data_IF_999243742366
#
_entry.id   IF_999243742366
#
_cell.length_a   1.000
_cell.length_b   1.000
_cell.length_c   1.000
_cell.angle_alpha   90.00
_cell.angle_beta   90.00
_cell.angle_gamma   90.00
#
_symmetry.space_group_name_H-M   'P 1'
#
loop_
_entity.id
_entity.type
_entity.pdbx_description
1 polymer ?
#
# COMPACT_ATOMS: atom_id res chain seq x y z
N UNK A 1 -14.09 -6.50 -7.30
CA UNK A 1 -13.24 -6.71 -5.81
C UNK A 1 -12.79 -7.81 -6.27
N UNK A 2 -11.28 -8.11 -6.31
CA UNK A 2 -10.45 -9.55 -6.37
C UNK A 2 -9.50 -10.10 -5.28
N UNK A 3 -10.58 -10.71 -4.49
CA UNK A 3 -10.18 -11.33 -3.21
C UNK A 3 -9.70 -12.61 -3.46
N UNK A 4 -10.12 -13.28 -4.35
CA UNK A 4 -9.82 -14.73 -5.04
C UNK A 4 -8.22 -15.05 -4.83
N UNK A 5 -7.39 -15.55 -4.49
CA UNK A 5 -6.32 -16.60 -4.09
C UNK A 5 -6.44 -17.46 -3.40
N UNK A 6 -4.82 -18.05 -4.08
CA UNK A 6 -4.13 -19.33 -2.91
C UNK A 6 -3.13 -18.80 -2.02
N UNK A 7 -3.65 -19.43 -0.60
CA UNK A 7 -2.96 -19.49 0.44
C UNK A 7 -1.85 -20.04 0.38
N UNK A 8 -0.67 -20.18 1.37
CA UNK A 8 0.77 -20.37 1.18
C UNK A 8 0.43 -21.56 1.97
N UNK A 9 1.26 -22.65 1.99
CA UNK A 9 1.10 -24.04 2.48
C UNK A 9 1.83 -24.15 3.27
N UNK A 10 2.56 -25.18 4.26
CA UNK A 10 3.28 -25.39 4.73
C UNK A 10 4.55 -26.37 3.76
N UNK A 11 5.49 -25.46 4.08
CA UNK A 11 7.03 -25.84 3.03
C UNK A 11 6.47 -25.15 1.68
N UNK A 12 5.79 -24.11 1.21
CA UNK A 12 5.99 -23.79 -0.38
C UNK A 12 6.55 -22.51 -0.01
N UNK A 13 7.19 -22.05 -1.23
CA UNK A 13 8.06 -21.13 -1.46
C UNK A 13 7.53 -19.59 -1.34
N UNK A 14 8.08 -18.38 -1.28
CA UNK A 14 7.15 -16.65 -1.76
C UNK A 14 6.73 -17.39 -3.78
N UNK A 15 7.65 -17.67 -3.94
CA UNK A 15 7.67 -18.16 -5.25
C UNK A 15 6.10 -18.71 -5.79
N UNK A 16 6.44 -20.30 -5.22
CA UNK A 16 5.48 -20.83 -5.43
C UNK A 16 4.08 -20.56 -5.18
N UNK A 17 3.80 -19.89 -4.01
CA UNK A 17 2.45 -19.02 -3.68
C UNK A 17 2.05 -17.96 -5.24
N UNK A 18 3.24 -17.41 -5.28
CA UNK A 18 2.80 -16.31 -6.58
C UNK A 18 2.75 -16.95 -7.78
N UNK A 19 3.01 -18.12 -8.61
CA UNK A 19 2.91 -18.94 -9.38
C UNK A 19 1.49 -19.57 -9.23
N UNK A 20 0.91 -19.80 -8.19
CA UNK A 20 -0.57 -20.56 -8.03
C UNK A 20 -1.23 -19.06 -7.66
N UNK A 21 -0.74 -18.27 -7.55
CA UNK A 21 -1.84 -17.19 -7.48
C UNK A 21 -1.95 -16.60 -9.09
N UNK A 22 -0.77 -16.34 -9.97
CA UNK A 22 -1.05 -15.86 -10.92
C UNK A 22 -2.18 -16.27 -11.86
N UNK A 23 -1.89 -18.09 -11.90
CA UNK A 23 -2.75 -18.74 -12.76
C UNK A 23 -4.16 -18.60 -12.19
N UNK A 24 -4.21 -17.98 -10.96
CA UNK A 24 -5.78 -17.64 -10.53
C UNK A 24 -6.28 -16.47 -11.39
N UNK A 25 -5.35 -15.36 -11.17
CA UNK A 25 -5.38 -14.20 -11.94
C UNK A 25 -5.66 -14.12 -12.89
N UNK A 26 -4.73 -14.79 -13.88
CA UNK A 26 -4.89 -14.91 -15.75
C UNK A 26 -6.30 -15.22 -15.92
N UNK A 27 -7.04 -16.65 -15.12
CA UNK A 27 -8.47 -16.69 -15.25
C UNK A 27 -9.35 -15.48 -15.24
N UNK A 28 -9.13 -15.25 -13.95
CA UNK A 28 -9.93 -14.24 -13.29
C UNK A 28 -9.77 -12.85 -14.63
N UNK A 29 -8.70 -12.51 -14.84
CA UNK A 29 -8.54 -11.41 -15.74
C UNK A 29 -8.99 -11.40 -16.84
N UNK A 30 -8.74 -12.84 -17.56
CA UNK A 30 -9.82 -13.53 -18.95
C UNK A 30 -11.22 -13.15 -18.62
N UNK A 31 -12.01 -13.47 -17.37
CA UNK A 31 -13.67 -13.37 -17.39
C UNK A 31 -14.16 -11.71 -17.11
N UNK A 32 -12.82 -11.09 -16.50
CA UNK A 32 -13.16 -9.30 -16.47
C UNK A 32 -12.78 -8.75 -18.08
N UNK A 33 -12.16 -9.40 -19.07
CA UNK A 33 -12.28 -8.97 -20.06
C UNK A 33 -13.39 -9.17 -20.85
N UNK A 34 -14.12 -10.17 -20.67
CA UNK A 34 -15.13 -10.53 -21.25
C UNK A 34 -16.43 -10.43 -20.68
N UNK A 35 -17.00 -9.76 -19.71
CA UNK A 35 -17.87 -9.54 -18.79
C UNK A 35 -18.09 -8.48 -17.96
N UNK A 36 -17.05 -7.49 -17.91
CA UNK A 36 -16.48 -6.35 -16.92
C UNK A 36 -15.62 -5.18 -17.42
N UNK A 37 -16.04 -4.86 -18.99
CA UNK A 37 -14.79 -3.94 -19.87
C UNK A 37 -14.48 -2.81 -19.24
N UNK A 38 -16.20 -2.19 -18.99
CA UNK A 38 -16.12 -1.31 -18.25
C UNK A 38 -15.90 -0.71 -16.81
N UNK A 39 -15.52 -1.41 -15.75
CA UNK A 39 -15.70 -1.81 -14.20
C UNK A 39 -14.21 -1.07 -14.12
N UNK A 40 -13.67 -0.79 -12.75
CA UNK A 40 -13.12 -0.25 -11.69
C UNK A 40 -12.83 -1.52 -11.20
N UNK A 41 -11.17 -2.04 -11.08
CA UNK A 41 -10.77 -3.45 -10.50
C UNK A 41 -9.80 -2.93 -9.18
N UNK A 42 -10.42 -3.37 -7.91
CA UNK A 42 -10.13 -3.20 -7.00
C UNK A 42 -9.10 -4.71 -6.80
N UNK A 43 -7.70 -4.92 -6.74
CA UNK A 43 -7.31 -6.02 -6.21
C UNK A 43 -6.64 -6.27 -4.59
N UNK A 44 -6.95 -6.97 -4.03
CA UNK A 44 -6.40 -6.97 -2.71
C UNK A 44 -5.31 -8.75 -2.47
N UNK A 45 -5.99 -9.80 -3.12
CA UNK A 45 -5.03 -10.51 -3.10
C UNK A 45 -3.86 -10.32 -3.16
N UNK A 46 -2.66 -11.15 -2.86
CA UNK A 46 -1.20 -10.90 -2.05
C UNK A 46 0.05 -11.96 -2.96
N UNK A 47 0.68 -11.29 -3.79
CA UNK A 47 1.33 -10.03 -3.33
C UNK A 47 0.89 -8.69 -4.19
N UNK A 48 0.13 -7.81 -3.41
CA UNK A 48 -0.95 -7.22 -4.08
C UNK A 48 -0.55 -6.39 -5.57
N UNK A 49 0.77 -5.77 -5.24
CA UNK A 49 1.31 -4.63 -6.51
C UNK A 49 1.91 -5.35 -7.39
N UNK A 50 2.18 -7.01 -7.06
CA UNK A 50 2.96 -7.96 -8.31
C UNK A 50 1.29 -7.92 -8.99
N UNK A 51 0.24 -8.71 -8.56
CA UNK A 51 -0.92 -9.21 -9.17
C UNK A 51 -1.59 -8.40 -9.76
N UNK A 52 -1.78 -7.18 -9.07
CA UNK A 52 -2.02 -5.86 -9.76
C UNK A 52 -1.92 -5.52 -11.46
N UNK A 53 -0.24 -5.70 -11.44
CA UNK A 53 0.10 -5.87 -12.30
C UNK A 53 -0.50 -6.31 -13.47
N UNK A 54 -0.23 -7.80 -13.54
CA UNK A 54 -0.60 -8.83 -14.47
C UNK A 54 -2.00 -9.06 -14.50
N UNK A 55 -3.05 -8.23 -13.43
CA UNK A 55 -4.76 -7.77 -14.21
C UNK A 55 -4.71 -6.88 -15.04
N UNK A 56 -4.29 -5.67 -15.05
CA UNK A 56 -3.75 -4.87 -16.02
C UNK A 56 -2.71 -5.29 -16.77
N UNK A 57 -2.36 -6.14 -16.93
CA UNK A 57 -1.62 -6.86 -17.93
C UNK A 57 -2.36 -7.36 -19.08
N UNK A 58 -3.01 -8.38 -18.28
CA UNK A 58 -3.92 -9.41 -19.28
C UNK A 58 -5.24 -8.98 -19.57
N UNK A 59 -6.07 -8.37 -18.86
CA UNK A 59 -6.77 -7.67 -18.67
C UNK A 59 -7.03 -6.53 -20.13
N UNK A 60 -5.54 -5.68 -20.13
CA UNK A 60 -5.40 -4.80 -21.20
C UNK A 60 -6.50 -3.49 -20.74
N UNK A 61 -7.12 -3.05 -19.79
CA UNK A 61 -7.65 -1.88 -19.16
C UNK A 61 -6.76 -0.73 -19.08
N UNK A 62 -7.65 0.36 -19.02
CA UNK A 62 -6.71 1.21 -18.80
C UNK A 62 -6.25 1.36 -17.41
N UNK A 63 -5.25 1.63 -17.34
CA UNK A 63 -4.48 1.45 -16.11
C UNK A 63 -5.46 2.54 -14.76
N UNK A 64 -5.84 3.48 -15.34
CA UNK A 64 -6.54 4.33 -14.46
C UNK A 64 -8.03 3.26 -13.59
N UNK A 65 -8.20 2.72 -13.99
CA UNK A 65 -9.51 1.75 -14.12
C UNK A 65 -8.64 0.47 -13.06
N UNK A 66 -7.63 -0.03 -12.89
CA UNK A 66 -6.83 -1.54 -12.37
C UNK A 66 -6.06 -0.27 -10.89
N UNK A 67 -6.49 -1.06 -9.85
CA UNK A 67 -6.18 -0.82 -8.87
C UNK A 67 -6.27 -1.74 -7.32
N UNK A 68 -4.72 -1.09 -6.68
CA UNK A 68 -4.56 -2.61 -5.48
C UNK A 68 -4.68 -1.95 -4.28
N UNK A 69 -5.38 -2.24 -3.46
CA UNK A 69 -5.31 -2.27 -2.15
C UNK A 69 -4.29 -1.27 -1.95
N UNK A 70 -2.60 -1.75 -2.02
CA UNK A 70 -1.20 -1.10 -2.10
C UNK A 70 -0.90 -1.12 -0.64
N UNK A 71 -0.61 -0.11 0.14
CA UNK A 71 0.22 0.78 1.45
C UNK A 71 -1.30 0.97 2.69
N UNK A 72 -2.17 1.22 2.00
CA UNK A 72 -3.82 1.75 2.17
C UNK A 72 -3.86 1.54 3.97
N UNK A 73 -3.63 0.18 4.31
CA UNK A 73 -4.01 -0.16 5.33
C UNK A 73 -3.02 0.23 6.24
N UNK A 74 -1.53 0.16 5.97
CA UNK A 74 -0.20 0.32 6.28
C UNK A 74 -0.60 1.68 6.55
N UNK A 75 -0.64 2.60 6.04
CA UNK A 75 -1.07 4.31 6.34
C UNK A 75 -2.04 4.95 6.88
N UNK A 76 -2.59 3.79 7.23
CA UNK A 76 -3.95 3.72 8.68
C UNK A 76 -2.96 3.65 9.52
N UNK A 77 -2.49 2.45 9.70
CA UNK A 77 -1.96 1.99 10.67
C UNK A 77 -1.22 3.14 11.36
N UNK A 78 0.31 3.08 10.73
CA UNK A 78 0.72 4.53 10.74
C UNK A 78 0.60 5.85 11.21
N UNK A 79 -0.88 6.20 11.16
CA UNK A 79 -1.16 7.39 11.54
C UNK A 79 -2.28 7.34 12.73
N UNK A 80 -2.71 5.84 13.54
CA UNK A 80 -2.81 5.43 14.43
C UNK A 80 -1.56 5.04 15.77
N UNK A 81 -0.54 4.82 15.50
CA UNK A 81 0.71 4.79 16.13
C UNK A 81 0.92 6.38 16.27
N UNK A 82 1.13 7.07 15.27
CA UNK A 82 1.63 9.03 15.32
C UNK A 82 0.38 9.53 16.28
N UNK A 83 -0.65 9.36 16.17
CA UNK A 83 -1.68 9.56 16.93
C UNK A 83 -1.39 9.49 18.54
N UNK A 84 -0.92 7.99 18.58
CA UNK A 84 -0.82 7.72 19.68
C UNK A 84 0.20 8.27 20.41
N UNK A 85 1.28 8.00 19.68
CA UNK A 85 3.00 8.80 20.02
C UNK A 85 2.43 10.41 20.85
N UNK A 86 1.48 10.75 19.69
CA UNK A 86 1.45 12.38 19.51
C UNK A 86 0.42 13.06 20.41
N UNK A 87 -0.39 12.46 21.00
CA UNK A 87 -1.92 12.14 21.43
C UNK A 87 -2.55 13.27 20.77
N UNK A 88 -2.56 13.19 19.60
CA UNK A 88 -3.23 13.96 18.77
C UNK A 88 -4.25 13.05 17.45
N UNK A 89 -5.28 13.62 17.38
CA UNK A 89 -6.22 12.80 16.63
C UNK A 89 -5.80 12.11 15.36
N UNK A 90 -5.88 10.97 14.27
CA UNK A 90 -5.31 10.54 13.38
C UNK A 90 -5.53 10.96 12.19
N UNK A 91 -7.25 12.05 11.94
CA UNK A 91 -7.55 12.78 11.31
C UNK A 91 -6.54 14.21 10.64
N UNK A 92 -5.42 14.61 12.02
CA UNK A 92 -5.22 15.75 12.00
C UNK A 92 -3.18 15.35 11.55
N UNK A 93 -3.71 14.10 11.22
CA UNK A 93 -1.87 13.43 10.96
C UNK A 93 -2.23 13.17 8.99
N UNK A 94 -0.94 13.76 8.51
CA UNK A 94 -0.83 13.48 6.98
C UNK A 94 0.79 12.94 7.19
N UNK A 95 0.45 11.50 7.09
CA UNK A 95 1.69 10.73 7.01
C UNK A 95 1.65 9.70 5.94
N UNK A 96 2.18 8.59 5.25
CA UNK A 96 1.69 7.77 4.11
C UNK A 96 3.11 6.43 4.38
N UNK A 97 2.36 5.39 4.30
CA UNK A 97 3.34 4.24 3.70
C UNK A 97 3.54 3.95 2.71
N UNK A 98 3.98 4.09 1.45
CA UNK A 98 4.55 4.14 0.06
C UNK A 98 5.44 2.89 -0.44
N UNK A 99 5.55 2.25 -1.49
CA UNK A 99 6.69 1.50 -2.28
C UNK A 99 5.77 0.38 -2.03
N UNK A 100 6.33 -1.26 -2.23
CA UNK A 100 5.87 -2.48 -2.11
C UNK A 100 4.89 -2.81 -1.18
N UNK A 101 3.75 -2.63 -0.90
CA UNK A 101 3.16 -3.34 -0.01
C UNK A 101 3.55 -5.03 0.96
N UNK A 102 4.92 -5.17 1.29
CA UNK A 102 5.67 -5.87 1.68
C UNK A 102 7.08 -5.18 2.51
N UNK A 103 8.07 -5.86 3.05
CA UNK A 103 9.29 -6.06 3.25
C UNK A 103 9.83 -4.55 2.96
N UNK A 104 9.75 -4.23 1.70
CA UNK A 104 10.26 -2.97 1.56
C UNK A 104 9.47 -1.69 1.36
N UNK A 105 8.31 -1.72 2.13
CA UNK A 105 7.50 -0.51 2.40
C UNK A 105 8.32 0.30 3.31
N UNK A 106 8.43 1.46 3.06
CA UNK A 106 8.68 3.09 3.94
C UNK A 106 7.81 4.08 4.17
N UNK A 107 8.09 4.71 5.22
CA UNK A 107 7.25 6.18 5.35
C UNK A 107 8.56 7.41 5.00
N UNK A 108 7.91 7.93 4.11
CA UNK A 108 8.44 9.50 3.62
C UNK A 108 8.16 10.24 5.02
N UNK A 109 8.97 10.04 6.02
CA UNK A 109 8.97 10.90 7.22
C UNK A 109 9.10 12.59 6.85
N UNK A 110 10.38 12.77 5.61
CA UNK A 110 10.06 14.27 5.45
C UNK A 110 8.56 14.93 5.19
N UNK A 111 8.16 14.02 4.32
CA UNK A 111 6.62 14.64 4.12
C UNK A 111 5.22 14.35 5.06
N UNK A 112 5.83 14.33 6.34
CA UNK A 112 4.68 13.92 7.41
C UNK A 112 4.42 15.24 7.98
N UNK A 113 3.34 15.57 8.36
CA UNK A 113 2.90 16.87 8.84
C UNK A 113 1.66 16.84 9.61
N UNK A 114 1.30 16.92 11.03
CA UNK A 114 0.27 17.38 12.09
C UNK A 114 -0.30 18.58 12.07
N UNK A 115 -1.31 18.72 11.76
CA UNK A 115 -2.37 20.24 11.77
C UNK A 115 -1.62 21.12 10.74
N UNK A 116 -1.05 20.88 10.18
CA UNK A 116 -0.05 21.07 8.61
C UNK A 116 1.25 21.84 9.28
N UNK A 117 1.88 21.23 10.30
CA UNK A 117 2.92 21.49 10.64
C UNK A 117 3.59 20.07 10.42
N UNK A 118 5.30 20.79 9.65
CA UNK A 118 6.29 19.14 9.83
C UNK A 118 6.56 18.47 10.52
N UNK A 119 6.48 17.06 10.64
CA UNK A 119 6.31 16.24 11.92
C UNK A 119 7.79 16.80 13.05
N UNK A 120 9.06 16.95 12.11
CA UNK A 120 9.96 17.37 12.95
C UNK A 120 9.79 19.03 13.96
N UNK A 121 9.28 19.72 13.39
CA UNK A 121 8.62 20.90 13.40
C UNK A 121 7.65 20.78 14.69
N UNK A 122 6.56 19.78 14.74
CA UNK A 122 5.96 19.58 16.00
C UNK A 122 6.07 19.25 16.67
N UNK A 123 7.23 18.20 16.88
CA UNK A 123 7.94 17.18 17.41
C UNK A 123 8.84 18.06 18.39
N UNK A 124 9.75 19.40 17.96
CA UNK A 124 10.43 20.44 18.68
C UNK A 124 9.23 21.23 19.24
N UNK A 125 7.92 21.13 18.86
CA UNK A 125 7.01 22.40 19.90
C UNK A 125 6.33 21.75 20.69
N UNK A 126 6.36 20.13 20.70
CA UNK A 126 5.69 19.20 21.27
C UNK A 126 6.00 19.00 22.65
N UNK A 127 5.32 19.82 23.64
CA UNK A 127 6.04 19.26 25.46
C UNK A 127 6.02 17.88 25.59
N UNK A 128 5.22 16.87 24.73
CA UNK A 128 4.52 15.96 25.48
C UNK A 128 5.69 15.09 25.67
N UNK A 129 6.77 15.10 25.20
CA UNK A 129 7.93 14.33 25.14
C UNK A 129 9.35 14.95 25.19
N UNK A 130 10.04 15.86 25.82
CA UNK A 130 11.36 15.92 26.11
C UNK A 130 11.61 14.39 26.59
N UNK A 131 12.83 13.64 26.14
CA UNK A 131 13.30 12.31 26.19
C UNK A 131 14.40 12.99 27.02
N UNK A 132 15.07 12.29 28.02
CA UNK A 132 16.18 12.70 28.30
C UNK A 132 17.05 12.61 28.04
N UNK A 133 17.03 12.30 26.11
CA UNK A 133 18.58 11.26 25.67
C UNK A 133 18.10 13.05 24.53
N UNK A 134 17.25 14.03 24.31
CA UNK A 134 17.33 14.54 23.27
C UNK A 134 16.76 14.34 21.54
N UNK A 135 16.47 13.07 21.55
CA UNK A 135 16.11 13.10 20.18
C UNK A 135 14.73 13.57 19.90
N UNK A 136 14.39 13.37 18.37
CA UNK A 136 12.94 14.04 18.35
C UNK A 136 12.28 13.01 18.55
N UNK A 137 11.27 12.96 19.44
CA UNK A 137 10.36 12.21 20.01
C UNK A 137 9.15 12.86 19.26
N UNK A 138 8.44 11.35 18.46
CA UNK A 138 8.88 9.98 18.47
C UNK A 138 9.75 9.00 18.02
N UNK A 139 10.22 8.30 18.46
CA UNK A 139 10.94 7.11 18.18
C UNK A 139 10.56 6.69 16.37
N UNK A 140 11.01 7.61 15.70
CA UNK A 140 10.07 7.05 14.01
C UNK A 140 10.64 5.67 13.47
N UNK A 141 11.83 5.64 13.84
CA UNK A 141 12.09 4.13 13.23
C UNK A 141 11.32 3.05 14.06
N UNK A 142 11.25 2.63 14.96
CA UNK A 142 10.07 2.11 15.96
C UNK A 142 9.12 1.75 15.24
N UNK A 143 8.72 3.27 15.10
CA UNK A 143 7.04 3.18 14.80
C UNK A 143 6.92 2.96 13.04
N UNK A 144 7.71 3.10 12.19
CA UNK A 144 7.95 2.48 11.08
C UNK A 144 8.46 0.64 11.00
N UNK A 145 8.71 0.22 12.44
CA UNK A 145 9.07 -0.88 12.09
C UNK A 145 7.81 -2.01 12.61
N UNK A 146 7.23 -0.87 13.67
CA UNK A 146 5.82 -1.75 14.08
C UNK A 146 4.60 -1.53 12.99
N UNK A 147 4.50 -1.16 12.37
CA UNK A 147 3.46 -0.67 10.99
C UNK A 147 4.08 -1.92 10.07
N UNK A 148 5.37 -2.51 9.52
CA UNK A 148 5.64 -3.42 8.88
C UNK A 148 5.58 -4.67 9.48
N UNK A 149 5.08 -4.79 10.53
CA UNK A 149 5.69 -6.10 11.29
C UNK A 149 3.81 -6.13 11.83
N UNK A 150 3.29 -5.29 11.69
CA UNK A 150 1.72 -5.59 12.39
C UNK A 150 0.91 -6.98 11.44
N UNK A 151 1.10 -7.04 10.26
CA UNK A 151 0.46 -8.16 9.70
C UNK A 151 0.79 -9.27 10.30
N UNK A 152 2.37 -9.35 10.29
CA UNK A 152 2.90 -11.01 11.08
C UNK A 152 2.32 -11.37 12.59
N UNK A 153 2.63 -10.05 13.24
CA UNK A 153 1.95 -10.21 14.36
C UNK A 153 0.49 -10.55 14.75
N UNK A 154 -0.57 -9.88 13.60
CA UNK A 154 -1.85 -10.33 13.71
C UNK A 154 -1.97 -12.12 13.29
N UNK A 155 -1.14 -12.35 11.88
CA UNK A 155 -1.25 -13.90 11.63
C UNK A 155 -0.60 -15.05 12.41
N UNK A 156 0.47 -14.46 13.25
CA UNK A 156 0.46 -15.15 14.49
C UNK A 156 -0.13 -15.87 15.44
N UNK A 157 -1.10 -14.40 15.67
CA UNK A 157 -2.07 -14.27 16.71
C UNK A 157 -3.36 -15.17 16.51
N UNK A 158 -4.06 -15.04 15.55
CA UNK A 158 -5.26 -15.10 14.85
C UNK A 158 -5.34 -15.68 13.12
N UNK A 159 -4.15 -16.10 12.81
CA UNK A 159 -3.88 -17.22 11.71
C UNK A 159 -4.39 -16.47 10.32
N UNK A 160 -4.95 -15.15 10.35
CA UNK A 160 -4.98 -14.29 9.31
C UNK A 160 -5.25 -12.60 9.35
N UNK A 161 -5.04 -11.96 8.56
CA UNK A 161 -5.60 -10.85 8.34
C UNK A 161 -6.64 -10.24 7.78
N UNK A 162 -7.77 -10.00 7.77
CA UNK A 162 -9.26 -10.19 7.50
C UNK A 162 -10.32 -8.83 7.35
N UNK A 163 -10.52 -8.72 8.88
CA UNK A 163 -11.14 -7.31 8.64
C UNK A 163 -10.56 -6.04 8.72
N UNK A 164 -9.58 -6.07 9.08
CA UNK A 164 -8.57 -4.53 8.66
C UNK A 164 -8.91 -4.59 7.21
N UNK A 165 -8.03 -5.39 6.71
CA UNK A 165 -8.44 -4.90 5.37
C UNK A 165 -9.57 -5.08 4.61
N UNK A 166 -10.48 -5.43 4.39
CA UNK A 166 -12.04 -5.25 4.58
C UNK A 166 -12.84 -4.29 4.95
N UNK A 167 -12.17 -3.50 6.50
CA UNK A 167 -12.55 -2.33 6.20
C UNK A 167 -12.02 -1.14 5.38
N UNK A 168 -10.91 -1.10 4.78
CA UNK A 168 -10.40 -0.20 4.82
C UNK A 168 -10.85 -0.22 2.92
N UNK A 169 -10.45 -1.21 2.34
CA UNK A 169 -11.10 -1.70 0.88
C UNK A 169 -12.39 -1.00 0.55
N UNK A 170 -13.67 -1.21 1.74
CA UNK A 170 -14.71 -0.58 2.29
C UNK A 170 -14.89 0.69 1.98
N UNK A 171 -13.84 1.23 2.63
CA UNK A 171 -13.57 2.59 3.01
C UNK A 171 -13.11 3.24 1.46
N UNK A 172 -12.49 2.57 0.39
CA UNK A 172 -12.04 2.86 -0.45
C UNK A 172 -13.29 3.18 -1.28
N UNK A 173 -13.65 2.06 -1.78
CA UNK A 173 -15.28 1.87 -2.23
C UNK A 173 -16.18 3.29 -2.38
N UNK A 174 -16.20 3.10 -0.70
CA UNK A 174 -17.36 4.47 -0.57
C UNK A 174 -16.71 5.66 -0.75
N UNK A 175 -15.72 5.74 -0.85
CA UNK A 175 -14.97 7.27 -1.01
C UNK A 175 -15.18 7.11 -2.86
N UNK A 176 -15.56 6.44 -3.60
CA UNK A 176 -14.88 6.29 -4.87
C UNK A 176 -16.61 6.68 -5.04
N UNK A 177 -17.53 5.74 -4.83
CA UNK A 177 -18.83 5.89 -4.81
C UNK A 177 -19.59 7.60 -4.37
N UNK A 178 -18.93 8.32 -3.80
CA UNK A 178 -19.02 9.37 -3.51
C UNK A 178 -18.72 10.35 -3.65
N UNK A 179 -18.03 9.98 -4.92
CA UNK A 179 -16.94 11.23 -5.43
C UNK A 179 -16.20 11.82 -4.59
N UNK A 180 -15.45 11.70 -3.77
CA UNK A 180 -14.98 12.35 -2.44
C UNK A 180 -13.63 13.09 -3.09
N UNK A 181 -13.02 12.47 -4.29
CA UNK A 181 -11.31 13.07 -4.91
C UNK A 181 -10.86 12.57 -3.90
N UNK A 182 -10.42 11.59 -2.77
CA UNK A 182 -9.89 11.73 -1.46
C UNK A 182 -8.39 10.69 -2.08
N UNK A 183 -7.49 11.27 -1.22
CA UNK A 183 -5.99 10.91 -1.45
C UNK A 183 -5.92 9.25 -0.51
N UNK A 184 -5.51 8.39 -1.09
CA UNK A 184 -5.07 7.22 -0.91
C UNK A 184 -3.94 6.79 -1.15
N UNK A 185 -3.57 5.57 -0.77
CA UNK A 185 -1.97 5.15 -1.01
C UNK A 185 -2.53 3.65 -1.88
N UNK A 186 -2.99 3.59 -2.61
CA UNK A 186 -3.36 2.26 -3.35
C UNK A 186 -2.16 1.93 -4.13
N UNK A 187 -1.85 0.76 -4.63
CA UNK A 187 -1.12 0.35 -6.00
C UNK A 187 -1.72 0.80 -7.12
N UNK A 188 -0.73 1.42 -7.56
CA UNK A 188 -1.11 2.43 -8.84
C UNK A 188 0.17 2.22 -9.98
N UNK A 189 -0.04 2.43 -11.04
CA UNK A 189 0.84 2.06 -12.51
C UNK A 189 1.68 3.64 -11.80
N UNK A 190 2.95 3.24 -11.50
CA UNK A 190 4.07 4.28 -11.66
C UNK A 190 4.98 3.46 -12.39
N UNK A 191 5.79 4.29 -13.50
CA UNK A 191 7.10 4.03 -14.01
C UNK A 191 6.82 2.53 -14.48
N UNK A 192 5.77 2.11 -15.06
CA UNK A 192 5.64 0.84 -15.36
C UNK A 192 5.46 -0.59 -14.51
N UNK A 193 5.12 0.05 -13.15
CA UNK A 193 5.24 -0.92 -12.32
C UNK A 193 4.29 -0.53 -11.26
N UNK A 194 3.17 -1.42 -10.83
CA UNK A 194 2.15 -1.17 -9.81
C UNK A 194 2.53 -0.91 -8.20
N UNK A 195 2.95 -0.06 -7.73
CA UNK A 195 2.94 0.45 -6.49
C UNK A 195 2.56 1.04 -5.34
N UNK A 196 2.09 0.77 -4.04
CA UNK A 196 1.97 1.62 -3.01
C UNK A 196 2.27 3.09 -3.02
N UNK A 197 1.28 4.19 -3.75
CA UNK A 197 2.11 5.25 -4.20
C UNK A 197 0.64 6.21 -3.97
N UNK A 198 1.17 7.26 -3.51
CA UNK A 198 -0.70 8.37 -3.08
C UNK A 198 -0.91 9.03 -4.43
N UNK A 199 -2.28 8.88 -4.26
CA UNK A 199 -2.97 8.66 -5.65
C UNK A 199 -4.74 9.29 -5.10
N UNK A 200 -5.18 9.99 -5.87
CA UNK A 200 -6.45 10.68 -6.11
C UNK A 200 -7.73 9.65 -6.60
N UNK A 201 -8.57 9.21 -5.78
CA UNK A 201 -9.30 8.46 -6.65
C UNK A 201 -10.63 8.81 -6.38
N UNK A 202 -11.17 8.91 -7.36
CA UNK A 202 -13.00 9.17 -7.90
C UNK A 202 -13.63 8.18 -8.25
N UNK A 203 -14.80 7.94 -8.92
CA UNK A 203 -16.26 7.79 -8.87
C UNK A 203 -15.69 6.47 -10.69
N UNK A 204 -14.48 7.35 -11.30
CA UNK A 204 -13.75 7.14 -12.56
C UNK A 204 -12.35 6.76 -12.32
N UNK A 205 -11.88 5.98 -10.77
CA UNK A 205 -10.88 5.04 -10.42
C UNK A 205 -9.94 6.15 -10.33
N UNK A 206 -8.58 6.06 -10.93
CA UNK A 206 -7.40 6.74 -10.58
C UNK A 206 -7.47 8.10 -11.58
N UNK A 207 -7.46 9.10 -10.77
CA UNK A 207 -7.97 10.72 -11.33
C UNK A 207 -6.20 11.18 -11.19
N UNK A 208 -5.63 11.23 -10.50
CA UNK A 208 -4.44 11.99 -10.53
C UNK A 208 -3.32 10.83 -9.39
N UNK A 209 -2.21 11.04 -9.66
CA UNK A 209 -1.27 10.08 -9.33
C UNK A 209 -0.05 11.74 -8.31
N UNK A 210 0.30 12.04 -7.20
CA UNK A 210 0.94 13.12 -6.74
C UNK A 210 2.39 12.76 -6.80
N UNK A 211 2.89 13.75 -7.47
CA UNK A 211 4.11 13.43 -7.46
C UNK A 211 4.95 14.09 -5.90
N UNK A 212 5.80 12.93 -5.24
CA UNK A 212 6.24 13.36 -4.28
C UNK A 212 7.48 14.03 -4.30
N UNK A 213 8.29 14.64 -3.51
CA UNK A 213 9.25 15.34 -3.06
C UNK A 213 10.22 14.68 -2.14
N UNK A 214 10.21 13.32 -2.31
CA UNK A 214 11.35 13.03 -1.50
C UNK A 214 12.72 13.26 -0.98
N UNK A 215 12.89 12.96 0.11
CA UNK A 215 14.56 13.07 0.68
C UNK A 215 15.23 12.13 -0.16
N UNK A 216 16.91 11.96 -0.39
CA UNK A 216 17.46 11.64 -1.04
C UNK A 216 17.68 9.70 -0.70
N UNK A 217 17.49 9.91 0.41
CA UNK A 217 17.69 8.64 1.33
C UNK A 217 16.42 7.81 0.88
N UNK A 218 15.46 8.50 1.17
CA UNK A 218 13.84 8.11 0.42
C UNK A 218 14.07 7.50 -0.56
N UNK A 219 14.63 8.44 -1.54
CA UNK A 219 14.53 7.62 -2.95
C UNK A 219 15.04 6.51 -3.03
N UNK A 220 16.23 6.11 -2.43
CA UNK A 220 17.41 5.19 -2.53
C UNK A 220 15.94 4.05 -1.69
N UNK A 221 15.52 4.00 -1.26
CA UNK A 221 14.37 3.24 -0.26
C UNK A 221 13.32 3.00 -1.25
N UNK A 222 12.64 4.03 -1.86
CA UNK A 222 11.64 4.14 -3.16
C UNK A 222 12.11 3.12 -4.44
N UNK A 223 13.62 3.37 -5.50
CA UNK A 223 14.20 2.44 -6.05
C UNK A 223 14.32 1.45 -5.31
N UNK A 224 14.49 0.75 -4.11
CA UNK A 224 14.79 -0.32 -3.81
C UNK A 224 13.28 -1.34 -4.08
N UNK A 225 12.51 -0.85 -3.64
CA UNK A 225 10.95 -0.85 -3.46
C UNK A 225 10.32 -1.35 -5.14
N UNK A 226 10.67 -0.40 -6.06
CA UNK A 226 10.82 -0.62 -7.35
C UNK A 226 11.45 -1.72 -7.93
N UNK A 227 12.95 -2.07 -7.53
CA UNK A 227 12.77 -2.86 -8.23
C UNK A 227 12.69 -4.29 -7.72
N UNK A 228 12.51 -4.46 -6.01
CA UNK A 228 11.64 -5.39 -5.83
C UNK A 228 10.72 -5.77 -6.67
N UNK A 229 9.79 -5.22 -6.85
CA UNK A 229 8.47 -5.32 -7.16
C UNK A 229 8.45 -6.15 -9.36
N UNK A 230 10.05 -5.08 -9.46
CA UNK A 230 9.98 -5.20 -10.87
C UNK A 230 10.83 -6.91 -11.04
N UNK A 231 11.98 -7.23 -10.43
CA UNK A 231 12.65 -8.11 -10.21
C UNK A 231 11.41 -9.30 -10.00
N UNK A 232 10.53 -9.41 -9.19
CA UNK A 232 9.37 -10.53 -9.25
C UNK A 232 8.08 -10.01 -10.17
N UNK A 233 8.21 -9.46 -11.11
CA UNK A 233 7.32 -9.80 -12.28
C UNK A 233 8.62 -9.91 -13.50
N UNK A 234 10.01 -9.57 -13.60
CA UNK A 234 10.74 -10.01 -14.66
C UNK A 234 10.58 -11.73 -14.47
N UNK A 235 11.15 -12.10 -12.77
CA UNK A 235 10.72 -13.67 -12.82
C UNK A 235 9.59 -14.48 -13.27
N UNK A 236 8.01 -14.09 -12.99
CA UNK A 236 6.99 -14.66 -13.19
C UNK A 236 7.21 -14.70 -15.43
N UNK A 237 7.21 -13.01 -15.75
CA UNK A 237 7.07 -12.86 -16.84
C UNK A 237 8.22 -14.36 -17.65
N UNK A 238 9.36 -14.44 -17.91
CA UNK A 238 10.46 -15.68 -17.60
C UNK A 238 9.82 -17.18 -17.96
N UNK A 239 8.67 -17.23 -16.92
CA UNK A 239 7.97 -18.56 -16.61
C UNK A 239 7.19 -18.77 -17.73
N UNK A 240 6.72 -17.82 -18.61
CA UNK A 240 5.54 -17.99 -19.60
C UNK A 240 4.34 -18.56 -18.82
N UNK A 241 3.82 -18.44 -17.82
CA UNK A 241 2.60 -19.07 -17.38
C UNK A 241 1.14 -18.23 -17.39
#
# INVERSE_FOLDING_TARGET
>A
VVTAGYSQKPGETRLDLLEGNLRIIKHIAHELKIYAKESIVINVTNPVDVLTYFIWKYTGFDSTKVIGSGTTLDTSRLRVLLSKSCNISPNSIHAYVIGEHGDSEFVPFSLATIGGLRLEDYCRQCNVFQNTSGDICPNLQNIAEEVRNAAYKIIQKKGATNLAIGSVVGSIIESMIKDEKRVWTPSVLYEDVYIGYPAVLSRNGVERILKLNLAENENILFEKSLNTIRSAIIEMESRKI
#
